data_IF_544839458193
#
_entry.id   IF_544839458193
#
_cell.length_a   1.000
_cell.length_b   1.000
_cell.length_c   1.000
_cell.angle_alpha   90.00
_cell.angle_beta   90.00
_cell.angle_gamma   90.00
#
_symmetry.space_group_name_H-M   'P 1'
#
loop_
_entity.id
_entity.type
_entity.pdbx_description
1 polymer ?
#
# COMPACT_ATOMS: atom_id res chain seq x y z
N UNK A 1 27.04 45.53 12.98
CA UNK A 1 27.57 43.91 12.15
C UNK A 1 26.95 43.79 14.11
N UNK A 2 25.90 43.24 13.96
CA UNK A 2 25.24 42.45 15.35
C UNK A 2 25.31 41.14 15.66
N UNK A 3 26.49 40.37 16.34
CA UNK A 3 26.38 39.47 16.11
C UNK A 3 24.92 38.71 17.47
N UNK A 4 23.87 37.91 16.70
CA UNK A 4 22.97 37.42 17.66
C UNK A 4 23.62 36.35 18.57
N UNK A 5 22.61 36.41 20.00
CA UNK A 5 23.53 34.80 20.93
C UNK A 5 22.73 34.05 20.61
N UNK A 6 23.97 33.06 20.77
CA UNK A 6 23.42 31.50 20.47
C UNK A 6 23.09 31.07 21.75
N UNK A 7 21.93 31.07 22.19
CA UNK A 7 21.63 30.23 22.88
C UNK A 7 21.46 28.78 23.01
N UNK A 8 22.54 28.27 23.55
CA UNK A 8 22.80 26.91 23.88
C UNK A 8 21.94 26.50 25.01
N UNK A 9 21.28 25.41 24.98
CA UNK A 9 20.56 25.33 26.45
C UNK A 9 21.40 24.50 27.21
N UNK A 10 21.22 25.03 28.59
CA UNK A 10 22.28 24.45 29.79
C UNK A 10 22.08 23.07 30.07
N UNK A 11 23.25 22.29 29.45
CA UNK A 11 23.01 21.08 30.27
C UNK A 11 23.01 20.97 31.37
N UNK A 12 21.62 20.21 31.93
CA UNK A 12 21.89 19.95 33.20
C UNK A 12 22.30 18.67 33.87
N UNK A 13 23.46 19.09 34.33
CA UNK A 13 24.28 17.58 35.21
C UNK A 13 23.29 17.09 36.06
N UNK A 14 22.56 16.24 35.95
CA UNK A 14 21.82 15.46 36.96
C UNK A 14 22.50 15.10 37.68
N UNK A 15 22.10 15.97 39.10
CA UNK A 15 22.74 15.02 40.54
C UNK A 15 22.05 13.65 40.92
N UNK A 16 23.44 13.17 41.07
CA UNK A 16 23.00 11.06 41.50
C UNK A 16 21.85 11.25 42.72
N UNK A 17 21.02 11.14 42.67
CA UNK A 17 20.10 10.44 43.85
C UNK A 17 20.47 9.50 43.91
N UNK A 18 20.47 8.36 45.26
CA UNK A 18 20.47 6.77 44.96
C UNK A 18 19.25 6.35 44.68
N UNK A 19 18.94 5.57 43.54
CA UNK A 19 18.00 5.36 43.17
C UNK A 19 17.91 3.62 43.57
N UNK A 20 16.65 3.82 44.58
CA UNK A 20 16.53 2.07 44.72
C UNK A 20 16.12 0.70 44.39
N UNK A 21 15.81 1.41 42.64
CA UNK A 21 15.68 1.01 41.23
C UNK A 21 16.10 1.27 40.17
N UNK A 22 16.65 0.04 39.39
CA UNK A 22 17.22 0.78 38.24
C UNK A 22 15.94 1.23 37.03
N UNK A 23 16.06 2.16 36.51
CA UNK A 23 14.98 2.75 35.66
C UNK A 23 15.30 1.33 34.15
N UNK A 24 14.10 0.30 33.68
CA UNK A 24 14.69 -0.46 32.71
C UNK A 24 13.38 -1.10 32.23
N UNK A 25 13.64 -1.38 30.77
CA UNK A 25 12.73 -1.88 29.76
C UNK A 25 11.50 -3.38 30.45
N UNK A 26 12.27 -3.88 30.87
CA UNK A 26 11.94 -4.92 32.02
C UNK A 26 10.78 -4.58 32.74
N UNK A 27 11.40 -3.21 33.47
CA UNK A 27 10.74 -2.81 35.00
C UNK A 27 9.38 -2.10 34.25
N UNK A 28 9.42 -1.47 33.41
CA UNK A 28 8.56 -0.50 32.83
C UNK A 28 7.40 -1.55 32.56
N UNK A 29 7.70 -2.69 31.35
CA UNK A 29 7.01 -3.32 30.76
C UNK A 29 6.28 -4.25 32.20
N UNK A 30 6.43 -4.48 33.52
CA UNK A 30 6.01 -5.01 34.56
C UNK A 30 4.87 -4.39 35.27
N UNK A 31 5.39 -2.97 34.56
CA UNK A 31 4.41 -1.84 35.47
C UNK A 31 3.00 -1.48 34.59
N UNK A 32 3.46 -1.39 33.33
CA UNK A 32 2.03 -0.95 32.31
C UNK A 32 2.88 -1.69 30.77
N UNK A 33 1.92 -2.01 30.68
CA UNK A 33 1.38 -3.04 29.45
C UNK A 33 1.55 -2.20 28.14
N UNK A 34 2.67 -3.18 27.46
CA UNK A 34 3.11 -2.45 25.47
C UNK A 34 1.75 -2.02 25.15
N UNK A 35 0.57 -2.22 25.26
CA UNK A 35 -0.68 -1.48 24.71
C UNK A 35 -1.03 -0.43 25.36
N UNK A 36 -0.79 -0.02 26.18
CA UNK A 36 -0.91 0.83 27.01
C UNK A 36 -0.03 1.71 26.80
N UNK A 37 0.97 1.58 26.67
CA UNK A 37 2.10 3.15 26.63
C UNK A 37 2.02 3.13 24.93
N UNK A 38 1.91 1.99 23.91
CA UNK A 38 1.36 2.76 22.45
C UNK A 38 0.30 3.68 22.44
N UNK A 39 -0.79 3.18 22.82
CA UNK A 39 -2.01 3.66 22.59
C UNK A 39 -1.73 5.53 23.56
N UNK A 40 -1.17 5.84 24.41
CA UNK A 40 -0.18 6.87 24.74
C UNK A 40 0.16 7.38 23.90
N UNK A 41 1.13 6.70 23.17
CA UNK A 41 1.85 8.18 22.16
C UNK A 41 1.21 7.60 20.75
N UNK A 42 0.47 7.27 20.55
CA UNK A 42 -0.03 7.00 19.33
C UNK A 42 -1.77 8.14 19.35
N UNK A 43 -1.82 8.08 20.68
CA UNK A 43 -3.54 8.86 20.64
C UNK A 43 -4.55 8.14 20.13
N UNK A 44 -4.76 6.92 20.08
CA UNK A 44 -5.19 5.55 19.47
C UNK A 44 -5.58 4.58 20.83
N UNK A 45 -6.59 4.33 20.76
CA UNK A 45 -7.52 3.70 22.43
C UNK A 45 -7.08 2.62 22.30
N UNK A 46 -6.62 1.77 23.37
CA UNK A 46 -6.06 0.82 23.90
C UNK A 46 -7.06 -0.63 23.22
N UNK A 47 -8.22 -0.11 23.30
CA UNK A 47 -9.35 -1.15 22.77
C UNK A 47 -9.00 -1.59 20.98
N UNK A 48 -9.13 -0.15 20.28
CA UNK A 48 -8.71 -0.11 18.79
C UNK A 48 -7.84 -1.11 18.38
N UNK A 49 -6.85 -1.01 19.56
CA UNK A 49 -4.81 -1.78 18.97
C UNK A 49 -5.30 -3.08 19.43
N UNK A 50 -6.29 -3.32 20.43
CA UNK A 50 -6.34 -5.01 20.60
C UNK A 50 -7.23 -5.68 19.46
N UNK A 51 -8.43 -4.80 19.14
CA UNK A 51 -8.96 -5.22 17.61
C UNK A 51 -8.42 -5.33 16.82
N UNK A 52 -7.47 -4.73 16.25
CA UNK A 52 -6.52 -4.96 15.47
C UNK A 52 -5.37 -5.71 15.29
N UNK A 53 -5.22 -6.61 16.73
CA UNK A 53 -4.18 -7.49 16.84
C UNK A 53 -4.91 -8.53 17.22
N UNK A 54 -6.28 -8.76 17.08
CA UNK A 54 -7.16 -10.03 17.36
C UNK A 54 -7.35 -10.27 15.88
N UNK A 55 -8.18 -9.22 15.29
CA UNK A 55 -9.19 -9.54 13.98
C UNK A 55 -7.62 -9.19 12.60
N UNK A 56 -6.76 -8.37 12.99
CA UNK A 56 -5.57 -7.85 11.90
C UNK A 56 -6.29 -7.03 11.15
N UNK A 57 -7.02 -6.42 11.26
CA UNK A 57 -7.73 -4.96 9.99
C UNK A 57 -6.68 -4.07 10.81
N UNK A 58 -7.05 -3.34 9.44
CA UNK A 58 -6.08 -1.73 9.73
C UNK A 58 -6.90 -0.67 9.92
N UNK A 59 -6.19 0.65 10.49
CA UNK A 59 -6.92 1.22 10.74
C UNK A 59 -6.39 2.86 10.35
N UNK A 60 -6.62 3.94 9.66
CA UNK A 60 -6.13 5.01 9.23
C UNK A 60 -5.03 5.21 10.33
N UNK A 61 -3.81 5.59 9.58
CA UNK A 61 -2.31 6.08 9.84
C UNK A 61 -2.48 7.24 10.85
N UNK A 62 -1.93 7.18 11.79
CA UNK A 62 -1.70 8.22 12.67
C UNK A 62 -0.69 9.07 12.11
N UNK A 63 0.30 8.54 10.95
CA UNK A 63 1.58 9.14 10.49
C UNK A 63 1.53 10.08 9.13
N UNK A 64 0.21 10.18 8.47
CA UNK A 64 -0.29 10.55 7.78
C UNK A 64 -1.54 11.42 7.02
N UNK A 65 -1.57 12.64 6.73
CA UNK A 65 -3.00 13.29 6.69
C UNK A 65 -4.12 12.51 5.82
N UNK A 66 -3.58 11.95 4.74
CA UNK A 66 -4.40 11.32 3.96
C UNK A 66 -4.89 9.89 3.63
N UNK A 67 -4.94 9.07 5.09
CA UNK A 67 -4.85 7.50 4.89
C UNK A 67 -6.65 7.97 5.56
N UNK A 68 -7.41 7.54 4.39
CA UNK A 68 -8.92 7.72 5.08
C UNK A 68 -9.03 6.04 4.82
N UNK A 69 -8.42 5.25 4.65
CA UNK A 69 -8.44 3.47 4.28
C UNK A 69 -8.26 2.98 5.56
N UNK A 70 -7.25 3.26 6.04
CA UNK A 70 -6.88 1.95 6.96
C UNK A 70 -5.93 1.59 6.18
N UNK A 71 -4.19 1.64 6.49
CA UNK A 71 -2.94 1.14 6.26
C UNK A 71 -2.39 0.77 7.33
N UNK A 72 -2.46 0.82 8.45
CA UNK A 72 -2.00 0.75 10.00
C UNK A 72 -2.04 0.02 10.69
N UNK A 73 -1.66 -1.14 10.96
CA UNK A 73 -2.09 -1.99 11.92
C UNK A 73 -0.98 -2.98 13.04
N UNK A 74 -1.54 -3.40 13.72
CA UNK A 74 -0.41 -3.73 14.88
C UNK A 74 -0.35 -5.54 14.89
N UNK A 75 0.97 -6.02 15.36
CA UNK A 75 0.95 -7.18 15.68
C UNK A 75 1.65 -7.29 16.93
N UNK A 76 1.60 -8.65 17.44
CA UNK A 76 2.73 -9.12 18.89
C UNK A 76 3.72 -10.41 18.35
N UNK A 77 4.54 -10.03 18.06
CA UNK A 77 5.77 -10.59 17.36
C UNK A 77 6.09 -11.73 18.04
N UNK A 78 6.43 -13.23 17.62
CA UNK A 78 7.23 -14.41 18.24
C UNK A 78 8.07 -14.18 19.50
N UNK A 79 8.36 -13.11 20.07
CA UNK A 79 8.90 -12.41 21.16
C UNK A 79 7.85 -11.52 21.83
N UNK A 80 6.87 -11.69 22.13
CA UNK A 80 5.90 -11.00 22.53
C UNK A 80 5.99 -9.28 22.79
N UNK A 81 6.39 -8.84 21.75
CA UNK A 81 6.92 -7.49 21.33
C UNK A 81 5.61 -6.88 20.43
N UNK A 82 5.12 -5.86 20.82
CA UNK A 82 4.13 -5.14 20.09
C UNK A 82 4.72 -4.48 19.23
N UNK A 83 4.22 -4.72 17.48
CA UNK A 83 4.98 -3.75 16.57
C UNK A 83 3.43 -2.78 16.36
N UNK A 84 4.00 -1.82 15.56
CA UNK A 84 3.19 -1.02 14.62
C UNK A 84 3.46 -0.84 13.61
N UNK A 85 3.13 -1.20 12.19
CA UNK A 85 3.04 -1.00 10.93
C UNK A 85 2.72 -0.24 9.99
N UNK A 86 2.71 1.16 9.35
CA UNK A 86 1.74 1.81 8.59
C UNK A 86 2.41 1.01 7.03
N UNK A 87 1.94 0.26 6.20
CA UNK A 87 2.07 -0.23 4.98
C UNK A 87 1.87 0.96 3.76
N UNK A 88 1.10 1.85 4.64
CA UNK A 88 0.79 3.12 3.21
C UNK A 88 2.25 3.97 3.43
N UNK A 89 3.01 4.57 2.31
CA UNK A 89 3.86 5.15 2.41
C UNK A 89 5.30 4.27 2.94
N UNK A 90 6.26 5.11 3.35
CA UNK A 90 7.46 4.28 3.79
C UNK A 90 7.55 3.29 4.73
N UNK A 91 6.23 2.36 4.75
CA UNK A 91 6.12 1.34 5.61
C UNK A 91 7.04 0.94 7.03
N UNK A 92 6.75 2.53 7.74
CA UNK A 92 6.95 2.42 9.15
C UNK A 92 6.65 1.49 9.73
N UNK A 93 7.73 0.54 10.48
CA UNK A 93 7.40 -0.42 11.54
C UNK A 93 8.56 -0.31 12.21
N UNK A 94 7.48 0.02 13.76
CA UNK A 94 8.31 0.18 14.80
C UNK A 94 7.39 -0.65 15.94
N UNK A 95 8.78 -1.00 17.34
CA UNK A 95 8.52 -1.38 18.52
C UNK A 95 8.01 -0.01 19.42
N UNK A 96 7.85 -0.21 20.35
CA UNK A 96 6.97 0.52 21.67
C UNK A 96 7.95 1.51 21.61
N UNK A 97 9.07 1.14 21.93
CA UNK A 97 10.09 1.98 22.53
C UNK A 97 10.56 3.55 20.90
N UNK A 98 10.23 2.75 19.89
CA UNK A 98 10.67 3.30 18.99
C UNK A 98 9.68 3.90 18.57
N UNK A 99 8.33 3.72 18.30
CA UNK A 99 7.46 4.86 18.65
C UNK A 99 7.37 6.18 19.92
N UNK A 100 7.89 5.70 20.53
CA UNK A 100 8.17 7.02 21.59
C UNK A 100 8.82 7.56 21.46
N UNK A 101 10.48 7.12 21.03
CA UNK A 101 11.13 7.81 20.41
C UNK A 101 10.84 8.86 18.96
N UNK A 102 10.77 8.55 18.90
CA UNK A 102 9.79 8.92 17.16
C UNK A 102 8.75 10.37 17.48
N UNK A 103 7.95 10.67 18.74
CA UNK A 103 6.93 11.23 19.37
C UNK A 103 7.96 11.90 20.30
N UNK A 104 8.78 11.59 20.75
CA UNK A 104 9.57 13.15 21.58
C UNK A 104 10.15 13.36 20.57
N UNK A 105 10.97 13.00 19.16
CA UNK A 105 11.61 13.61 18.24
C UNK A 105 10.46 14.77 17.79
N UNK A 106 9.46 14.61 17.69
CA UNK A 106 9.03 15.56 17.17
C UNK A 106 8.42 16.68 18.22
N UNK A 107 8.09 15.88 19.45
CA UNK A 107 7.60 17.37 20.59
C UNK A 107 8.94 17.92 20.92
N UNK A 108 10.04 17.42 20.93
CA UNK A 108 11.47 17.94 21.05
C UNK A 108 11.98 18.61 20.15
N UNK A 109 12.25 18.76 18.93
CA UNK A 109 12.67 19.14 17.65
C UNK A 109 13.86 18.56 17.33
N UNK A 110 14.12 17.97 17.89
CA UNK A 110 15.88 16.66 18.10
C UNK A 110 15.32 15.41 17.68
N UNK A 111 16.43 14.56 17.27
CA UNK A 111 16.64 13.17 16.70
C UNK A 111 16.39 12.61 17.99
N UNK A 112 16.13 11.76 18.76
CA UNK A 112 16.32 10.81 19.52
C UNK A 112 16.01 9.44 19.03
N UNK A 113 16.81 8.62 19.82
CA UNK A 113 17.19 7.25 19.00
C UNK A 113 17.74 5.96 19.97
N UNK A 114 16.50 5.15 19.78
CA UNK A 114 16.20 4.20 20.79
C UNK A 114 18.00 3.23 20.76
N UNK A 115 18.78 3.44 19.77
CA UNK A 115 20.37 2.58 19.92
C UNK A 115 21.24 4.14 20.67
N UNK A 116 21.26 5.21 21.02
CA UNK A 116 21.54 5.89 21.73
C UNK A 116 21.33 5.90 23.04
N UNK A 117 22.32 5.43 23.92
CA UNK A 117 21.91 5.00 25.63
C UNK A 117 21.73 6.06 26.22
N UNK A 118 21.69 7.12 26.30
CA UNK A 118 21.53 8.30 26.76
C UNK A 118 19.74 8.97 26.19
N UNK A 119 19.20 8.46 24.72
CA UNK A 119 18.14 8.93 24.61
C UNK A 119 17.24 7.71 24.84
N UNK A 120 18.00 6.28 24.83
CA UNK A 120 17.07 5.57 25.27
C UNK A 120 16.46 5.47 26.90
N UNK A 121 17.90 6.00 27.75
CA UNK A 121 17.43 6.64 28.97
C UNK A 121 16.60 7.61 29.09
N UNK A 122 16.25 8.38 28.40
CA UNK A 122 15.26 9.55 28.17
C UNK A 122 13.80 9.22 27.72
N UNK A 123 14.02 8.57 26.97
CA UNK A 123 12.34 7.76 26.12
C UNK A 123 12.07 6.83 28.19
N UNK A 124 12.76 6.39 28.24
CA UNK A 124 12.50 5.16 29.19
C UNK A 124 11.76 6.34 30.59
N UNK A 125 12.47 6.96 30.84
CA UNK A 125 12.40 8.38 31.93
C UNK A 125 11.04 9.31 31.52
N UNK A 126 10.27 9.09 30.38
CA UNK A 126 9.39 10.02 29.96
C UNK A 126 8.59 8.88 30.14
N UNK A 127 8.49 7.55 29.39
CA UNK A 127 7.51 6.69 29.91
C UNK A 127 7.13 6.61 31.75
N UNK A 128 8.48 6.59 32.42
CA UNK A 128 8.11 6.95 33.70
C UNK A 128 7.28 7.80 34.47
N UNK A 129 7.50 8.92 33.80
CA UNK A 129 6.66 10.50 34.43
C UNK A 129 5.09 9.92 33.70
N UNK A 130 5.04 9.60 32.58
CA UNK A 130 4.14 9.91 32.12
C UNK A 130 2.95 8.73 32.55
N UNK A 131 3.20 7.64 32.97
CA UNK A 131 2.77 6.42 33.80
C UNK A 131 2.92 6.50 35.14
N UNK A 132 3.39 7.86 35.91
CA UNK A 132 3.70 8.02 37.18
C UNK A 132 2.33 6.98 38.23
N UNK A 133 1.65 6.88 37.64
CA UNK A 133 0.54 6.42 38.74
C UNK A 133 0.19 4.89 39.01
N UNK A 134 1.14 4.17 38.04
CA UNK A 134 1.50 2.93 37.95
C UNK A 134 2.82 2.53 38.29
N UNK A 135 3.53 2.90 38.01
CA UNK A 135 5.23 3.15 38.72
C UNK A 135 5.38 3.83 39.67
N UNK A 136 5.84 3.18 40.66
CA UNK A 136 6.59 3.13 41.92
C UNK A 136 7.85 2.78 42.53
N UNK A 137 8.45 3.36 43.47
CA UNK A 137 9.87 3.07 44.06
C UNK A 137 10.91 3.46 43.25
N UNK A 138 10.52 4.67 42.14
CA UNK A 138 11.09 5.33 41.60
C UNK A 138 11.31 6.55 41.49
N UNK A 139 12.35 7.61 42.15
CA UNK A 139 12.04 9.23 41.99
C UNK A 139 11.98 9.31 40.53
N UNK A 140 11.28 10.23 39.79
CA UNK A 140 11.33 10.32 38.93
C UNK A 140 11.34 12.15 38.65
N UNK A 141 12.26 12.64 37.32
CA UNK A 141 12.79 13.98 37.63
C UNK A 141 11.28 14.46 37.40
N UNK A 142 11.25 15.64 38.01
CA UNK A 142 9.57 16.87 38.14
C UNK A 142 10.23 17.71 36.94
N UNK A 143 11.50 18.02 36.12
CA UNK A 143 11.82 18.75 34.71
C UNK A 143 11.41 18.14 33.64
N UNK A 144 10.63 16.87 33.49
CA UNK A 144 9.91 16.24 32.47
C UNK A 144 9.01 16.79 32.38
N UNK A 145 8.55 17.87 31.22
CA UNK A 145 7.38 18.25 30.45
C UNK A 145 6.42 17.35 29.81
N UNK A 146 5.25 17.39 30.34
CA UNK A 146 4.56 16.78 29.60
C UNK A 146 4.19 17.29 28.13
N UNK A 147 4.18 16.37 27.24
CA UNK A 147 4.42 16.61 26.09
C UNK A 147 2.77 16.61 25.69
N UNK A 148 2.08 17.42 24.82
CA UNK A 148 0.61 16.87 23.70
C UNK A 148 1.24 16.31 22.61
N UNK A 149 0.73 14.94 22.89
CA UNK A 149 1.63 13.74 22.23
C UNK A 149 0.41 13.99 20.41
N UNK A 150 -1.18 14.23 20.77
CA UNK A 150 -1.40 15.25 19.40
C UNK A 150 -1.09 15.74 18.50
N UNK A 151 -0.29 17.36 19.15
CA UNK A 151 0.11 18.09 18.53
C UNK A 151 1.82 17.15 18.13
N UNK A 152 2.38 16.89 18.55
CA UNK A 152 3.05 16.44 17.80
C UNK A 152 3.70 15.13 16.99
N UNK A 153 2.20 14.23 17.13
CA UNK A 153 1.96 13.69 15.80
C UNK A 153 1.16 14.19 14.38
N UNK A 154 0.74 15.74 15.15
CA UNK A 154 0.11 16.41 13.83
C UNK A 154 1.55 16.93 12.89
N UNK A 155 2.21 17.67 13.85
CA UNK A 155 3.77 18.16 13.48
C UNK A 155 4.52 17.21 12.16
N UNK A 156 4.58 15.77 12.93
CA UNK A 156 5.26 14.65 12.18
C UNK A 156 4.51 14.19 10.94
N UNK A 157 3.27 14.65 10.57
CA UNK A 157 2.52 13.89 9.76
C UNK A 157 2.93 13.83 8.34
N UNK A 158 3.49 13.14 7.78
CA UNK A 158 3.85 13.77 6.53
C UNK A 158 2.53 13.76 5.74
N UNK A 159 2.64 15.00 4.60
CA UNK A 159 2.06 15.72 3.85
C UNK A 159 2.16 15.11 2.45
N UNK A 160 0.47 14.69 1.92
CA UNK A 160 0.57 14.02 0.62
C UNK A 160 1.72 14.63 -0.19
N UNK A 161 2.86 13.74 -0.96
CA UNK A 161 3.82 14.13 -1.67
C UNK A 161 3.45 14.50 -2.72
N UNK A 162 3.84 16.07 -3.60
CA UNK A 162 3.59 16.35 -4.64
C UNK A 162 4.70 15.90 -5.60
N UNK A 163 4.26 14.69 -6.41
CA UNK A 163 5.14 14.25 -7.43
C UNK A 163 4.93 15.06 -8.73
N UNK A 164 5.82 15.88 -9.40
CA UNK A 164 6.31 16.78 -11.04
C UNK A 164 6.64 15.89 -11.80
N UNK A 165 6.47 15.90 -13.07
CA UNK A 165 6.90 15.05 -14.21
C UNK A 165 7.77 15.80 -15.01
N UNK A 166 9.00 15.46 -15.62
CA UNK A 166 8.64 15.85 -17.32
C UNK A 166 9.09 14.75 -18.00
N UNK A 167 7.78 14.68 -19.19
CA UNK A 167 7.39 13.63 -19.67
C UNK A 167 8.70 13.83 -20.76
N UNK A 168 9.07 12.47 -21.09
CA UNK A 168 9.76 12.10 -22.70
C UNK A 168 9.18 11.19 -23.93
N UNK A 169 9.50 11.58 -25.16
CA UNK A 169 9.24 10.58 -25.93
C UNK A 169 9.39 9.39 -26.04
N UNK A 170 8.52 8.18 -25.95
CA UNK A 170 8.43 6.98 -26.49
C UNK A 170 10.01 6.74 -27.45
N UNK A 171 10.14 5.47 -27.05
CA UNK A 171 11.54 4.83 -27.73
C UNK A 171 11.78 3.52 -27.98
N UNK A 172 12.42 2.63 -28.63
CA UNK A 172 12.27 1.61 -29.34
C UNK A 172 12.75 0.60 -27.74
N UNK A 173 13.55 0.85 -26.88
CA UNK A 173 13.60 0.05 -25.56
C UNK A 173 12.14 0.24 -24.57
N UNK A 174 11.51 1.48 -24.89
CA UNK A 174 10.43 0.97 -24.33
C UNK A 174 9.36 0.03 -24.83
N UNK A 175 8.80 0.16 -26.13
CA UNK A 175 8.11 -0.88 -26.65
C UNK A 175 8.89 -2.34 -26.69
N UNK A 176 10.08 -2.40 -26.37
CA UNK A 176 11.05 -3.72 -25.80
C UNK A 176 10.09 -4.15 -24.73
N UNK A 177 10.43 -3.35 -23.75
CA UNK A 177 9.94 -3.78 -22.15
C UNK A 177 8.58 -3.96 -22.08
N UNK A 178 7.42 -3.26 -22.73
CA UNK A 178 6.18 -3.27 -22.89
C UNK A 178 5.86 -4.33 -23.57
N UNK A 179 6.36 -4.35 -24.86
CA UNK A 179 5.79 -5.61 -25.71
C UNK A 179 6.08 -6.88 -25.27
N UNK A 180 6.70 -7.16 -24.30
CA UNK A 180 7.02 -8.36 -23.71
C UNK A 180 5.74 -8.99 -22.73
N UNK A 181 5.10 -8.01 -22.17
CA UNK A 181 3.75 -8.48 -21.79
C UNK A 181 2.53 -8.24 -22.38
N UNK A 182 2.86 -8.11 -23.81
CA UNK A 182 1.50 -7.92 -25.09
C UNK A 182 1.05 -6.61 -25.09
N UNK A 183 1.81 -5.70 -24.40
CA UNK A 183 1.46 -4.31 -24.25
C UNK A 183 2.05 -3.78 -25.47
N UNK A 184 1.18 -2.60 -26.33
CA UNK A 184 1.49 -1.32 -27.37
C UNK A 184 1.76 -0.48 -26.51
N UNK A 185 2.46 0.79 -27.55
CA UNK A 185 2.53 1.90 -26.77
C UNK A 185 1.07 3.28 -27.10
N UNK A 186 0.39 2.81 -28.11
CA UNK A 186 -0.47 3.26 -28.58
C UNK A 186 -1.90 2.82 -27.15
N UNK A 187 -1.79 2.07 -26.64
CA UNK A 187 -2.84 1.27 -25.59
C UNK A 187 -2.03 1.96 -24.37
N UNK A 188 -0.88 1.95 -24.35
CA UNK A 188 -0.18 3.02 -22.80
C UNK A 188 -0.74 4.40 -22.94
N UNK A 189 -0.46 4.91 -24.27
CA UNK A 189 -1.05 6.57 -24.20
C UNK A 189 -2.64 6.35 -23.62
N UNK A 190 -3.55 5.76 -24.65
CA UNK A 190 -5.27 5.59 -24.06
C UNK A 190 -5.24 5.33 -22.33
N UNK A 191 -3.76 4.51 -21.94
CA UNK A 191 -4.34 4.21 -20.47
C UNK A 191 -3.64 4.94 -19.51
N UNK A 192 -3.61 6.54 -19.92
CA UNK A 192 -2.39 7.54 -19.04
C UNK A 192 -1.27 7.23 -18.50
N UNK A 193 -0.69 6.03 -19.49
CA UNK A 193 1.13 5.54 -19.05
C UNK A 193 2.11 6.71 -19.84
N UNK A 194 3.11 7.43 -18.86
CA UNK A 194 3.77 8.31 -19.56
C UNK A 194 5.19 8.02 -19.31
N UNK A 195 5.86 7.86 -20.44
CA UNK A 195 7.39 7.61 -20.20
C UNK A 195 7.99 9.06 -19.50
N UNK A 196 8.61 8.62 -18.42
CA UNK A 196 9.60 9.62 -17.63
C UNK A 196 10.86 10.20 -18.08
N UNK A 197 10.56 11.18 -18.29
CA UNK A 197 12.54 11.75 -18.30
C UNK A 197 13.36 12.26 -16.75
N UNK A 198 12.30 12.92 -16.25
CA UNK A 198 12.34 13.31 -15.08
C UNK A 198 11.03 13.52 -13.82
N UNK A 199 11.57 12.91 -12.60
CA UNK A 199 10.86 13.50 -11.31
C UNK A 199 11.24 13.97 -10.58
N UNK A 200 10.61 15.12 -9.82
CA UNK A 200 10.61 15.96 -8.44
C UNK A 200 9.44 15.40 -7.48
N UNK A 201 9.93 15.09 -6.43
CA UNK A 201 9.24 15.26 -5.13
C UNK A 201 9.12 16.79 -4.22
N UNK A 202 7.76 16.87 -3.97
CA UNK A 202 7.72 18.07 -3.21
C UNK A 202 8.96 19.55 -3.69
N UNK A 203 8.97 19.28 -4.97
CA UNK A 203 10.13 20.41 -5.61
C UNK A 203 9.64 22.23 -5.05
N UNK A 204 11.26 22.12 -4.50
CA UNK A 204 11.33 23.40 -4.40
C UNK A 204 12.27 24.63 -5.33
N UNK A 205 12.32 25.92 -5.86
CA UNK A 205 13.22 26.49 -6.38
C UNK A 205 14.43 25.95 -6.11
N UNK A 206 15.36 25.59 -7.57
CA UNK A 206 16.18 24.98 -7.32
C UNK A 206 16.92 23.90 -6.80
N UNK A 207 15.81 22.58 -6.82
CA UNK A 207 15.62 21.47 -6.96
C UNK A 207 16.37 20.47 -7.97
N UNK A 208 17.19 19.96 -7.53
CA UNK A 208 17.71 18.44 -8.58
C UNK A 208 16.63 17.70 -8.85
N UNK A 209 16.31 16.98 -9.83
CA UNK A 209 15.17 16.13 -9.96
C UNK A 209 15.74 14.91 -9.26
N UNK A 210 14.84 14.07 -8.84
CA UNK A 210 15.01 12.81 -7.90
C UNK A 210 15.23 11.37 -8.51
N UNK A 211 15.08 12.19 -9.99
CA UNK A 211 15.67 10.82 -11.01
C UNK A 211 15.59 11.31 -12.26
N UNK A 212 16.64 10.93 -13.50
CA UNK A 212 16.87 11.37 -14.51
C UNK A 212 17.19 10.33 -15.64
N UNK A 213 16.24 10.00 -16.67
CA UNK A 213 16.00 8.45 -17.38
C UNK A 213 17.56 8.57 -17.94
N UNK A 214 17.58 6.90 -17.42
CA UNK A 214 18.43 6.33 -18.11
C UNK A 214 18.04 5.11 -19.34
N UNK A 215 18.50 4.23 -20.31
CA UNK A 215 18.17 3.46 -20.92
C UNK A 215 17.78 1.87 -20.13
N UNK A 216 19.12 1.88 -18.82
CA UNK A 216 19.37 0.70 -17.79
C UNK A 216 18.54 0.90 -16.67
N UNK A 217 17.50 2.12 -16.38
CA UNK A 217 16.85 2.27 -15.00
C UNK A 217 15.48 3.24 -15.71
N UNK A 218 14.41 2.83 -16.66
CA UNK A 218 13.47 3.59 -17.53
C UNK A 218 12.69 3.82 -16.41
N UNK A 219 11.88 4.76 -16.19
CA UNK A 219 10.60 5.23 -15.54
C UNK A 219 8.99 5.33 -16.16
N UNK A 220 8.18 5.03 -15.60
CA UNK A 220 6.58 5.66 -16.70
C UNK A 220 5.95 5.63 -15.34
N UNK A 221 5.39 6.45 -15.40
CA UNK A 221 4.32 7.22 -14.68
C UNK A 221 2.51 6.84 -14.86
N UNK A 222 1.95 5.97 -13.87
CA UNK A 222 0.69 5.41 -13.70
C UNK A 222 0.39 7.51 -13.62
N UNK A 223 -0.58 7.88 -15.05
CA UNK A 223 -1.72 8.84 -14.12
C UNK A 223 -3.13 8.51 -13.78
N UNK A 224 -3.43 8.81 -12.95
CA UNK A 224 -4.42 7.83 -12.08
C UNK A 224 -5.91 9.02 -11.88
N UNK A 225 -5.37 9.98 -12.11
CA UNK A 225 -6.72 11.22 -11.89
C UNK A 225 -5.61 12.67 -10.97
N UNK A 226 -7.08 13.18 -10.22
CA UNK A 226 -6.87 14.29 -9.78
C UNK A 226 -7.54 14.32 -8.17
N UNK A 227 -7.03 14.70 -7.43
CA UNK A 227 -7.62 14.84 -6.07
C UNK A 227 -8.44 15.97 -6.13
N UNK A 228 -9.04 16.07 -5.29
CA UNK A 228 -10.38 16.99 -5.00
C UNK A 228 -9.43 18.76 -4.90
N UNK A 229 -8.15 18.75 -4.90
CA UNK A 229 -7.38 20.19 -4.76
C UNK A 229 -6.80 20.08 -6.17
N UNK A 230 -6.71 19.56 -7.12
CA UNK A 230 -6.35 19.58 -8.50
C UNK A 230 -5.32 18.75 -8.41
N UNK A 231 -4.73 17.82 -7.48
CA UNK A 231 -3.23 17.55 -7.43
C UNK A 231 -3.39 16.36 -8.35
N UNK A 232 -2.25 15.61 -9.04
CA UNK A 232 -2.33 14.61 -9.98
C UNK A 232 -2.27 13.36 -8.72
N UNK A 233 -2.73 12.44 -9.57
CA UNK A 233 -2.29 10.77 -8.26
C UNK A 233 -1.54 10.13 -9.41
N UNK A 234 -0.13 10.24 -9.04
CA UNK A 234 0.67 9.34 -10.20
C UNK A 234 1.41 7.91 -9.07
N UNK A 235 1.47 7.38 -9.69
CA UNK A 235 2.17 5.88 -9.65
C UNK A 235 3.52 5.96 -10.16
N UNK A 236 4.57 6.26 -10.02
CA UNK A 236 5.95 5.34 -10.60
C UNK A 236 6.18 4.13 -10.50
N UNK A 237 6.65 3.88 -11.85
CA UNK A 237 6.92 2.61 -11.83
C UNK A 237 8.52 2.42 -12.56
N UNK A 238 9.25 1.26 -12.50
CA UNK A 238 10.61 1.39 -12.35
C UNK A 238 11.05 -0.30 -12.71
N UNK A 239 10.38 -1.28 -14.24
CA UNK A 239 10.47 -1.95 -14.29
C UNK A 239 11.67 -2.59 -14.39
N UNK A 240 12.65 -2.62 -14.31
CA UNK A 240 14.18 -3.32 -14.62
C UNK A 240 14.50 -3.39 -12.83
N UNK A 241 14.17 -2.32 -11.91
CA UNK A 241 14.55 -2.59 -10.50
C UNK A 241 14.41 -3.95 -10.03
N UNK A 242 14.78 -4.70 -9.25
CA UNK A 242 15.02 -5.73 -8.41
C UNK A 242 14.71 -5.32 -7.32
N UNK A 243 13.53 -6.36 -6.99
CA UNK A 243 12.74 -6.54 -5.03
C UNK A 243 14.39 -6.80 -4.32
N UNK A 244 14.22 -6.12 -3.04
CA UNK A 244 14.83 -6.27 -2.36
C UNK A 244 16.62 -5.94 -2.64
N UNK A 245 16.31 -4.69 -3.44
CA UNK A 245 17.62 -3.39 -3.66
C UNK A 245 17.28 -2.62 -2.76
N UNK A 246 17.61 -1.51 -2.15
CA UNK A 246 17.23 -0.15 -1.58
C UNK A 246 16.75 0.60 -2.89
N UNK A 247 16.60 0.10 -3.99
CA UNK A 247 15.85 1.25 -5.09
C UNK A 247 14.21 0.46 -5.13
N UNK A 248 13.24 1.85 -4.92
CA UNK A 248 11.85 1.33 -5.10
C UNK A 248 11.85 1.28 -6.20
N UNK A 249 10.90 -0.05 -6.86
CA UNK A 249 10.19 -0.36 -7.79
C UNK A 249 9.05 0.22 -7.71
N UNK A 250 8.50 0.94 -7.08
CA UNK A 250 7.07 1.97 -7.15
C UNK A 250 7.18 3.04 -6.18
N UNK A 251 6.93 4.31 -6.44
CA UNK A 251 6.69 5.23 -5.78
C UNK A 251 5.31 5.77 -6.27
N UNK A 252 4.32 6.35 -5.63
CA UNK A 252 3.57 6.98 -5.29
C UNK A 252 3.01 7.54 -4.40
N UNK A 253 2.22 8.88 -4.59
CA UNK A 253 1.31 9.90 -4.11
C UNK A 253 0.18 9.70 -2.90
N UNK A 254 -0.59 8.30 -4.00
CA UNK A 254 -1.41 7.54 -3.31
C UNK A 254 -2.26 6.48 -3.29
N UNK A 255 -3.41 6.07 -3.04
CA UNK A 255 -3.27 4.46 -2.82
C UNK A 255 -5.04 4.34 -3.50
N UNK A 256 -5.52 4.19 -4.35
CA UNK A 256 -6.37 4.17 -5.08
C UNK A 256 -7.02 3.38 -6.22
N UNK A 257 -8.26 2.65 -6.63
CA UNK A 257 -7.86 1.47 -7.55
C UNK A 257 -7.44 2.14 -8.83
N UNK A 258 -6.79 1.48 -9.84
CA UNK A 258 -6.15 1.95 -10.57
C UNK A 258 -6.97 1.49 -12.13
N UNK A 259 -7.00 2.68 -13.26
CA UNK A 259 -8.17 2.53 -14.01
C UNK A 259 -9.01 2.52 -14.34
N UNK A 260 -9.77 3.33 -12.95
CA UNK A 260 -11.15 4.22 -13.38
C UNK A 260 -11.31 5.27 -14.29
N UNK A 261 -10.17 5.67 -14.46
CA UNK A 261 -10.45 7.00 -15.49
C UNK A 261 -10.78 6.60 -16.83
N UNK A 262 -10.39 5.01 -16.91
CA UNK A 262 -10.48 4.22 -18.33
C UNK A 262 -11.87 3.43 -18.23
N UNK A 263 -13.10 3.31 -17.50
CA UNK A 263 -14.68 2.90 -17.43
C UNK A 263 -15.44 4.41 -17.90
N UNK A 264 -15.15 4.02 -19.07
CA UNK A 264 -15.55 5.64 -19.73
C UNK A 264 -17.43 5.11 -19.40
N UNK A 265 -18.01 3.63 -19.66
CA UNK A 265 -19.09 3.33 -20.10
C UNK A 265 -20.20 3.28 -19.18
N UNK A 266 -21.23 2.90 -18.66
CA UNK A 266 -22.05 2.89 -17.41
C UNK A 266 -22.58 1.36 -17.44
N UNK A 267 -22.35 0.43 -18.45
CA UNK A 267 -23.14 -0.95 -18.98
C UNK A 267 -21.88 -1.73 -19.34
N UNK A 268 -20.96 -2.13 -18.52
CA UNK A 268 -20.28 -3.14 -18.65
C UNK A 268 -20.59 -4.75 -18.29
N UNK A 269 -20.68 -5.18 -19.09
CA UNK A 269 -20.97 -6.89 -19.31
C UNK A 269 -20.06 -7.70 -17.79
N UNK A 270 -18.71 -6.92 -18.17
CA UNK A 270 -17.65 -7.83 -16.90
C UNK A 270 -16.73 -6.21 -16.71
N UNK A 271 -16.61 -6.36 -15.23
CA UNK A 271 -15.32 -5.71 -14.90
C UNK A 271 -14.39 -6.56 -14.35
N UNK A 272 -13.18 -6.75 -14.91
CA UNK A 272 -12.06 -7.49 -14.04
C UNK A 272 -11.13 -6.84 -13.61
N UNK A 273 -11.23 -7.55 -12.21
CA UNK A 273 -10.25 -6.81 -11.05
C UNK A 273 -8.95 -8.04 -11.08
N UNK A 274 -7.85 -7.05 -11.44
CA UNK A 274 -6.47 -7.70 -10.96
C UNK A 274 -5.46 -6.82 -10.02
N UNK A 275 -4.66 -7.60 -10.12
CA UNK A 275 -3.50 -6.86 -8.24
C UNK A 275 -2.53 -6.54 -9.20
N UNK A 276 -2.31 -6.24 -10.23
CA UNK A 276 -1.14 -4.98 -10.90
C UNK A 276 -1.69 -4.22 -12.07
N UNK A 277 -0.69 -3.01 -12.37
CA UNK A 277 -1.19 -2.18 -13.52
C UNK A 277 -0.56 -3.41 -14.45
N UNK A 278 0.26 -4.16 -14.52
CA UNK A 278 1.22 -4.37 -15.27
C UNK A 278 -0.08 -5.77 -16.18
N UNK A 279 -0.57 -6.39 -15.47
CA UNK A 279 -1.81 -7.08 -15.51
C UNK A 279 -2.74 -6.51 -16.39
N UNK A 280 -3.06 -5.13 -15.66
CA UNK A 280 -4.70 -4.64 -16.23
C UNK A 280 -4.25 -4.36 -17.77
N UNK A 281 -2.96 -3.87 -17.47
CA UNK A 281 -2.59 -3.28 -19.33
C UNK A 281 -2.57 -4.31 -20.05
N UNK A 282 -1.85 -5.60 -19.73
CA UNK A 282 -2.06 -6.64 -20.58
C UNK A 282 -3.30 -7.36 -21.13
N UNK A 283 -4.03 -7.56 -19.87
CA UNK A 283 -5.46 -8.36 -20.32
C UNK A 283 -6.22 -6.86 -21.17
N UNK A 284 -6.46 -5.51 -20.94
CA UNK A 284 -6.76 -4.86 -21.34
C UNK A 284 -6.27 -4.19 -22.86
N UNK A 285 -5.03 -4.30 -23.14
CA UNK A 285 -4.29 -4.20 -24.47
C UNK A 285 -5.08 -5.30 -24.98
N UNK A 286 -5.33 -6.74 -24.65
CA UNK A 286 -6.00 -8.29 -25.67
C UNK A 286 -7.18 -7.99 -25.93
N UNK A 287 -7.86 -7.29 -24.83
CA UNK A 287 -9.21 -6.55 -24.87
C UNK A 287 -9.84 -5.85 -25.83
N UNK A 288 -8.65 -4.82 -26.17
CA UNK A 288 -9.07 -3.58 -27.43
C UNK A 288 -8.46 -4.32 -28.73
N UNK A 289 -7.50 -5.26 -28.64
CA UNK A 289 -7.55 -5.68 -30.10
C UNK A 289 -8.81 -6.93 -30.55
N UNK A 290 -8.81 -7.27 -29.67
CA UNK A 290 -10.19 -8.38 -30.06
C UNK A 290 -11.42 -8.16 -29.42
N UNK A 291 -12.45 -8.59 -30.43
CA UNK A 291 -13.63 -8.82 -29.56
C UNK A 291 -14.38 -10.50 -28.79
N UNK A 292 -14.88 -9.93 -27.66
CA UNK A 292 -15.46 -11.08 -27.57
C UNK A 292 -16.48 -11.25 -27.27
N UNK A 293 -17.22 -12.02 -27.31
CA UNK A 293 -18.91 -12.51 -27.24
C UNK A 293 -19.37 -13.09 -26.27
N UNK A 294 -20.45 -12.77 -26.14
CA UNK A 294 -21.06 -13.75 -25.01
C UNK A 294 -21.85 -14.95 -25.38
N UNK A 295 -22.50 -15.90 -24.58
CA UNK A 295 -23.00 -17.12 -25.42
C UNK A 295 -24.79 -16.87 -26.03
N UNK A 296 -24.64 -15.82 -26.35
CA UNK A 296 -26.13 -15.34 -27.11
C UNK A 296 -25.55 -14.70 -28.46
N UNK A 297 -24.33 -14.51 -28.55
CA UNK A 297 -23.36 -14.13 -29.73
C UNK A 297 -23.27 -12.71 -29.75
N UNK A 298 -23.60 -11.66 -28.72
CA UNK A 298 -23.76 -10.38 -28.48
C UNK A 298 -21.75 -9.96 -27.78
N UNK A 299 -21.49 -8.68 -28.78
CA UNK A 299 -19.99 -8.42 -28.11
C UNK A 299 -19.95 -7.76 -26.84
N UNK A 300 -19.39 -8.45 -25.94
CA UNK A 300 -19.00 -8.04 -24.62
C UNK A 300 -18.73 -6.52 -24.46
N UNK A 301 -18.92 -5.72 -23.15
CA UNK A 301 -18.11 -5.02 -23.31
C UNK A 301 -17.57 -5.13 -21.83
N UNK A 302 -16.32 -5.28 -22.06
CA UNK A 302 -15.19 -5.65 -20.55
C UNK A 302 -14.88 -4.70 -20.25
N UNK A 303 -14.39 -4.32 -19.10
CA UNK A 303 -13.71 -2.97 -18.38
C UNK A 303 -12.61 -3.85 -17.15
N UNK A 304 -11.31 -3.33 -17.30
CA UNK A 304 -10.41 -3.96 -16.28
C UNK A 304 -9.59 -2.90 -15.67
N UNK A 305 -9.78 -3.51 -14.16
CA UNK A 305 -9.41 -2.33 -12.95
C UNK A 305 -8.02 -3.02 -12.13
N UNK A 306 -7.05 -2.80 -11.44
CA UNK A 306 -6.16 -3.14 -10.52
C UNK A 306 -6.08 -2.86 -8.97
N UNK A 307 -5.79 -3.22 -8.10
CA UNK A 307 -6.00 -3.18 -7.23
C UNK A 307 -4.68 -2.03 -7.10
N UNK A 308 -4.51 -1.04 -6.13
CA UNK A 308 -3.27 -0.43 -6.00
C UNK A 308 -1.78 -1.07 -5.16
N UNK A 309 -2.22 -2.13 -4.41
CA UNK A 309 -1.15 -2.81 -3.78
C UNK A 309 -1.69 -4.26 -3.42
N UNK A 310 -0.59 -4.99 -3.21
CA UNK A 310 -0.99 -7.07 -2.65
C UNK A 310 -2.26 -6.78 -1.46
N UNK A 311 -2.12 -5.97 -0.83
CA UNK A 311 -3.13 -6.11 0.66
C UNK A 311 -3.71 -5.03 0.56
N UNK A 312 -4.24 -4.75 -0.69
CA UNK A 312 -5.69 -3.81 -0.47
C UNK A 312 -7.16 -4.73 -0.32
N UNK A 313 -7.64 -4.20 0.12
CA UNK A 313 -8.71 -4.79 0.49
C UNK A 313 -10.20 -3.79 0.03
N UNK A 314 -10.58 -4.39 -1.29
CA UNK A 314 -11.44 -3.82 -1.90
C UNK A 314 -12.82 -3.15 -0.67
N UNK A 315 -13.11 -1.63 -0.65
CA UNK A 315 -14.29 -1.11 0.12
C UNK A 315 -15.03 -0.91 -0.59
N UNK A 316 -16.68 -0.85 0.40
CA UNK A 316 -17.84 -0.69 0.21
C UNK A 316 -18.07 0.28 -0.85
N UNK A 317 -17.47 1.36 -0.31
CA UNK A 317 -18.00 2.44 -1.26
C UNK A 317 -16.92 2.52 -2.80
N UNK A 318 -16.35 1.64 -3.34
CA UNK A 318 -15.58 1.70 -4.19
C UNK A 318 -16.48 0.01 -4.92
N UNK A 319 -17.01 -0.85 -4.26
CA UNK A 319 -17.59 -1.88 -4.74
C UNK A 319 -19.14 -1.10 -5.30
N UNK A 320 -19.40 -0.37 -4.55
CA UNK A 320 -20.96 0.36 -5.35
C UNK A 320 -20.91 1.40 -6.05
N UNK A 321 -19.23 1.94 -6.20
CA UNK A 321 -19.16 2.46 -7.59
C UNK A 321 -19.03 1.77 -8.55
N UNK A 322 -18.08 0.91 -8.55
CA UNK A 322 -18.17 0.06 -10.01
C UNK A 322 -19.51 -0.96 -10.22
N UNK A 323 -19.82 -1.73 -9.19
CA UNK A 323 -21.28 -2.09 -9.48
C UNK A 323 -22.43 -1.09 -10.29
N UNK A 324 -22.46 0.33 -9.84
CA UNK A 324 -23.15 0.95 -11.25
C UNK A 324 -22.48 1.36 -12.56
N UNK A 325 -21.44 0.58 -12.68
CA UNK A 325 -21.01 0.53 -13.54
C UNK A 325 -21.21 -0.30 -14.68
N UNK A 326 -21.89 -1.48 -14.08
CA UNK A 326 -22.19 -3.03 -14.79
C UNK A 326 -23.45 -2.50 -15.91
N UNK A 327 -23.64 -3.08 -16.41
CA UNK A 327 -24.93 -3.02 -16.98
C UNK A 327 -26.19 -4.36 -15.91
N UNK A 328 -27.51 -4.57 -16.50
CA UNK A 328 -28.47 -4.59 -15.74
C UNK A 328 -27.82 -6.43 -15.18
N UNK A 329 -27.29 -7.27 -16.26
CA UNK A 329 -26.59 -8.30 -15.91
C UNK A 329 -25.18 -8.50 -15.93
N UNK A 330 -24.50 -7.65 -15.68
CA UNK A 330 -22.79 -7.20 -15.57
C UNK A 330 -22.59 -7.76 -14.27
N UNK A 331 -21.01 -8.39 -14.29
CA UNK A 331 -20.70 -8.83 -13.26
C UNK A 331 -19.31 -8.21 -12.73
N UNK A 332 -18.63 -8.21 -11.13
CA UNK A 332 -17.29 -7.81 -11.06
C UNK A 332 -16.99 -9.30 -11.13
N UNK A 333 -15.60 -9.41 -11.55
CA UNK A 333 -14.98 -10.61 -11.46
C UNK A 333 -13.50 -10.30 -11.10
N UNK A 334 -12.71 -11.42 -10.22
CA UNK A 334 -11.60 -11.46 -9.33
C UNK A 334 -10.71 -12.15 -10.31
N UNK A 335 -9.46 -11.59 -11.05
CA UNK A 335 -8.25 -12.24 -11.50
C UNK A 335 -7.38 -11.81 -11.11
N UNK A 336 -6.78 -12.05 -9.63
CA UNK A 336 -5.56 -11.97 -9.09
C UNK A 336 -4.43 -12.76 -9.02
N UNK A 337 -2.90 -12.37 -9.17
CA UNK A 337 -1.99 -13.31 -9.02
C UNK A 337 -2.26 -14.49 -8.51
N UNK A 338 -1.78 -15.94 -9.08
CA UNK A 338 -1.82 -17.12 -9.25
C UNK A 338 -0.94 -18.39 -7.80
N UNK A 339 -1.36 -17.32 -6.80
CA UNK A 339 -0.03 -17.53 -5.62
C UNK A 339 -1.50 -17.75 -4.46
N UNK A 340 -0.80 -18.29 -3.13
CA UNK A 340 -1.18 -17.93 -2.25
C UNK A 340 -2.26 -16.65 -1.50
N UNK A 341 -1.39 -15.41 -2.13
CA UNK A 341 -1.68 -14.15 -1.91
C UNK A 341 -2.90 -13.89 -2.33
N UNK A 342 -2.60 -13.74 -3.80
CA UNK A 342 -3.83 -13.84 -4.57
C UNK A 342 -5.20 -14.43 -4.28
N UNK A 343 -5.12 -16.09 -3.75
CA UNK A 343 -6.19 -16.64 -3.39
C UNK A 343 -7.05 -15.78 -2.22
N UNK A 344 -6.11 -15.78 -1.28
CA UNK A 344 -6.51 -14.83 -0.13
C UNK A 344 -7.34 -13.66 -0.82
N UNK A 345 -7.13 -12.60 -1.26
CA UNK A 345 -7.49 -11.87 -1.78
C UNK A 345 -8.82 -11.98 -2.34
N UNK A 346 -8.79 -12.91 -3.36
CA UNK A 346 -9.81 -13.04 -3.97
C UNK A 346 -10.51 -13.61 -3.04
N UNK A 347 -10.66 -14.61 -2.28
CA UNK A 347 -11.92 -14.66 -1.30
C UNK A 347 -12.13 -13.76 -0.28
N UNK A 348 -11.59 -12.60 -0.20
CA UNK A 348 -11.98 -11.51 1.05
C UNK A 348 -13.15 -11.09 0.18
N UNK A 349 -12.24 -10.77 -1.40
CA UNK A 349 -13.82 -10.14 -2.16
C UNK A 349 -15.28 -10.89 -2.41
N UNK A 350 -15.00 -12.31 -2.63
CA UNK A 350 -15.72 -13.11 -2.62
C UNK A 350 -16.79 -13.23 -1.53
N UNK A 351 -16.14 -13.37 0.22
CA UNK A 351 -17.25 -13.65 1.18
C UNK A 351 -17.77 -11.89 1.25
N UNK A 352 -17.06 -10.75 1.16
CA UNK A 352 -17.67 -9.52 1.11
C UNK A 352 -18.38 -9.43 0.42
N UNK A 353 -18.74 -9.11 -0.40
CA UNK A 353 -18.94 -8.79 -1.90
C UNK A 353 -19.64 -9.47 -3.02
N UNK A 354 -19.61 -10.58 -2.27
CA UNK A 354 -19.80 -11.77 -3.55
C UNK A 354 -19.22 -12.17 -4.86
N UNK A 355 -17.81 -11.53 -5.16
CA UNK A 355 -17.51 -11.40 -6.36
C UNK A 355 -17.19 -12.48 -6.73
N UNK A 356 -17.35 -13.30 -7.69
CA UNK A 356 -16.54 -14.97 -7.86
C UNK A 356 -15.43 -14.71 -8.27
N UNK A 357 -14.37 -15.02 -8.27
CA UNK A 357 -12.66 -15.23 -8.40
C UNK A 357 -12.36 -16.31 -9.64
N UNK A 358 -11.65 -16.29 -10.65
CA UNK A 358 -10.61 -17.08 -11.24
C UNK A 358 -9.17 -17.30 -10.70
N UNK A 359 -9.09 -18.79 -10.18
CA UNK A 359 -7.72 -19.01 -10.03
C UNK A 359 -7.16 -19.78 -10.45
N UNK A 360 -6.27 -20.05 -10.98
CA UNK A 360 -5.92 -21.22 -12.53
C UNK A 360 -4.26 -21.53 -11.63
N UNK A 361 -3.93 -22.99 -11.00
CA UNK A 361 -3.17 -23.37 -11.12
C UNK A 361 -2.31 -23.30 -11.85
N UNK A 362 -0.64 -23.32 -11.43
CA UNK A 362 0.40 -23.15 -12.55
C UNK A 362 0.79 -25.02 -12.79
N UNK A 363 0.48 -25.63 -12.35
CA UNK A 363 0.32 -27.27 -12.96
C UNK A 363 -1.02 -27.19 -13.83
N UNK A 364 -1.89 -26.70 -13.70
CA UNK A 364 -2.90 -26.45 -15.13
C UNK A 364 -2.33 -25.98 -16.34
N UNK A 365 -1.49 -24.96 -16.12
CA UNK A 365 -0.81 -24.15 -17.58
C UNK A 365 0.57 -24.97 -17.89
N UNK A 366 0.81 -26.22 -16.95
CA UNK A 366 1.79 -26.59 -17.45
C UNK A 366 2.71 -26.17 -17.01
N UNK A 367 2.95 -25.36 -16.02
CA UNK A 367 3.98 -24.19 -15.77
C UNK A 367 4.26 -25.00 -13.98
N UNK A 368 5.94 -24.97 -14.16
CA UNK A 368 6.47 -24.81 -12.80
C UNK A 368 5.87 -23.86 -11.49
N UNK A 369 6.16 -24.16 -9.82
CA UNK A 369 5.33 -23.31 -9.21
C UNK A 369 5.70 -21.83 -8.99
N UNK A 370 7.09 -21.64 -9.67
CA UNK A 370 7.82 -20.61 -9.71
C UNK A 370 7.87 -19.83 -11.11
N UNK A 371 7.18 -19.92 -11.96
CA UNK A 371 6.97 -19.34 -13.16
C UNK A 371 5.50 -19.21 -13.42
N UNK A 372 5.36 -18.10 -14.15
CA UNK A 372 3.96 -17.50 -14.45
C UNK A 372 3.03 -17.33 -13.61
N UNK A 373 3.71 -16.41 -12.58
CA UNK A 373 2.97 -15.88 -11.04
C UNK A 373 1.54 -15.00 -11.67
N UNK A 374 2.04 -14.26 -12.25
CA UNK A 374 0.51 -13.50 -13.02
C UNK A 374 0.36 -13.66 -14.22
N UNK A 375 -0.78 -12.61 -14.41
CA UNK A 375 -0.98 -12.78 -16.27
C UNK A 375 -0.32 -12.46 -16.76
N UNK A 376 0.56 -11.48 -16.88
CA UNK A 376 1.25 -10.68 -17.41
C UNK A 376 2.78 -11.77 -17.91
N UNK A 377 2.83 -12.12 -16.96
CA UNK A 377 4.12 -13.14 -16.87
C UNK A 377 3.65 -14.42 -18.11
N UNK A 378 2.95 -15.14 -18.04
CA UNK A 378 2.27 -15.85 -19.48
C UNK A 378 2.51 -15.81 -20.70
N UNK A 379 3.48 -14.21 -21.04
CA UNK A 379 3.68 -13.90 -22.06
C UNK A 379 5.68 -14.44 -22.58
N UNK A 380 5.66 -14.85 -21.30
CA UNK A 380 7.22 -15.09 -21.10
C UNK A 380 6.93 -16.88 -21.51
N UNK A 381 6.07 -17.43 -21.28
CA UNK A 381 5.45 -19.26 -22.09
C UNK A 381 4.76 -19.38 -22.77
N UNK A 382 3.46 -18.03 -23.42
CA UNK A 382 3.02 -18.58 -24.20
C UNK A 382 2.75 -17.09 -25.41
N UNK A 383 2.32 -17.86 -26.34
CA UNK A 383 2.38 -16.98 -27.83
C UNK A 383 1.08 -15.92 -27.69
N UNK A 384 0.54 -15.12 -28.17
CA UNK A 384 -0.43 -14.01 -28.33
C UNK A 384 -1.84 -14.74 -28.37
N UNK A 385 -1.63 -15.79 -29.43
CA UNK A 385 -3.00 -16.59 -29.80
C UNK A 385 -3.43 -17.36 -28.77
N UNK A 386 -2.70 -18.03 -27.71
CA UNK A 386 -2.94 -18.73 -26.85
C UNK A 386 -3.10 -17.75 -25.56
N UNK A 387 -3.01 -17.05 -25.66
CA UNK A 387 -2.87 -15.51 -24.39
C UNK A 387 -4.74 -15.21 -24.83
N UNK A 388 -4.95 -14.67 -25.96
CA UNK A 388 -6.06 -14.56 -26.21
C UNK A 388 -7.33 -16.02 -26.03
N UNK A 389 -6.76 -16.86 -26.62
CA UNK A 389 -7.49 -18.01 -26.12
C UNK A 389 -8.20 -18.28 -24.86
N UNK A 390 -7.01 -17.89 -23.88
CA UNK A 390 -6.94 -17.84 -22.49
C UNK A 390 -8.13 -16.98 -21.74
N UNK A 391 -7.74 -15.62 -22.52
CA UNK A 391 -9.31 -15.01 -22.05
C UNK A 391 -10.69 -15.21 -22.36
N UNK A 392 -10.46 -15.66 -23.36
CA UNK A 392 -12.03 -16.29 -23.83
C UNK A 392 -12.65 -17.27 -23.24
N UNK A 393 -11.09 -18.38 -22.86
CA UNK A 393 -12.04 -19.43 -22.06
C UNK A 393 -11.92 -19.36 -20.62
N UNK A 394 -11.74 -18.01 -19.85
CA UNK A 394 -11.75 -17.66 -18.91
C UNK A 394 -13.62 -16.97 -19.14
N UNK A 395 -13.60 -15.51 -19.96
CA UNK A 395 -15.09 -15.13 -19.72
C UNK A 395 -16.01 -16.29 -20.16
N UNK A 396 -15.67 -17.43 -20.94
CA UNK A 396 -16.71 -18.53 -21.30
C UNK A 396 -17.13 -18.80 -20.14
N UNK A 397 -16.03 -19.50 -19.32
CA UNK A 397 -16.33 -20.22 -17.73
C UNK A 397 -17.25 -19.36 -16.85
N UNK A 398 -16.64 -17.83 -17.15
CA UNK A 398 -17.34 -16.99 -16.43
C UNK A 398 -19.10 -16.98 -16.06
N UNK A 399 -19.35 -17.17 -17.94
CA UNK A 399 -20.93 -16.75 -18.20
C UNK A 399 -21.36 -17.89 -17.74
N UNK A 400 -20.92 -19.42 -18.31
CA UNK A 400 -21.84 -20.46 -18.02
C UNK A 400 -21.46 -20.64 -16.56
N UNK A 401 -20.84 -20.83 -15.75
CA UNK A 401 -21.03 -20.90 -14.25
C UNK A 401 -21.86 -20.22 -13.47
N UNK A 402 -21.30 -18.75 -13.40
CA UNK A 402 -22.23 -17.27 -13.03
C UNK A 402 -23.15 -16.96 -13.37
N UNK A 403 -23.41 -17.01 -14.16
CA UNK A 403 -24.43 -16.02 -15.49
C UNK A 403 -25.44 -17.17 -15.69
N UNK A 404 -25.48 -18.05 -15.79
CA UNK A 404 -26.11 -19.27 -16.29
C UNK A 404 -26.88 -20.13 -15.44
N UNK A 405 -25.90 -20.35 -14.38
CA UNK A 405 -26.61 -20.92 -13.08
C UNK A 405 -27.67 -20.63 -11.43
N UNK A 406 -27.64 -19.52 -11.53
CA UNK A 406 -28.33 -18.80 -10.77
C UNK A 406 -28.29 -19.04 -9.29
N UNK A 407 -27.03 -19.38 -9.52
CA UNK A 407 -26.54 -20.21 -7.97
C UNK A 407 -25.88 -19.18 -6.84
N UNK A 408 -26.37 -19.20 -6.33
CA UNK A 408 -25.16 -18.55 -4.68
C UNK A 408 -24.08 -19.75 -4.22
N UNK A 409 -23.10 -19.77 -4.18
CA UNK A 409 -21.73 -20.85 -4.11
C UNK A 409 -21.69 -20.53 -2.74
N UNK A 410 -21.94 -22.14 -2.55
CA UNK A 410 -21.14 -22.91 -0.95
C UNK A 410 -19.34 -23.32 -1.58
N UNK A 411 -18.32 -22.69 -0.58
CA UNK A 411 -17.12 -23.15 -0.43
C UNK A 411 -16.61 -24.82 -1.43
N UNK A 412 -17.58 -25.56 -1.63
CA UNK A 412 -16.64 -26.52 -2.73
C UNK A 412 -16.76 -26.34 -3.76
N UNK A 413 -16.99 -25.33 -4.48
CA UNK A 413 -16.84 -25.19 -6.06
C UNK A 413 -15.45 -24.64 -5.91
N UNK A 414 -14.53 -25.12 -6.25
CA UNK A 414 -13.40 -24.44 -6.66
C UNK A 414 -13.58 -24.85 -8.19
N UNK A 415 -12.71 -23.57 -8.83
CA UNK A 415 -12.78 -23.48 -10.39
C UNK A 415 -11.25 -23.38 -10.87
N UNK A 416 -11.66 -24.93 -11.31
CA UNK A 416 -10.31 -25.25 -12.24
C UNK A 416 -10.76 -24.80 -13.57
N UNK A 417 -9.93 -24.24 -14.23
CA UNK A 417 -9.56 -24.33 -15.75
C UNK A 417 -8.85 -25.23 -16.21
#
# INVERSE_FOLDING_TARGET
>A
MSSAPSFYPTIVVMRRTVMTATLTKAYIESKVSQIKIMSYYLDIDEDTIKDCIEHSHLIPSVFRDDDYNGSMGFTINAKGRLKVRDFGGFGYFSDVYEVVAYVLSLAYDRQINCNNKQDFYFILTHIAYTFRKYIDGIEIDDNIEKIDVSKAIAKGKTKKKIIELAPRSWNKYDKDIWGRWGIDLGYLNTNFVIPVDQYYIDRKVDDNPKYTYTSKDPCYAYMLGQNRQGVYLIKLYFPLRKRNTRELKFITNCNVLEGLPNLELDNYDYILITKSSKDRLSIGCHLAHNFFYGGAGDKLNIGVINLPSENYQLKENEYDWLSKKLAANGMLVSLLDFDSTGRGGARYMQENYGIPYIFITRGELGLPDYKGKDFAELHDYFNVNQINQFIKETIEYVEIKYRNSGAYYSDADRCYL
#
